data_IF_612526583291
#
_entry.id   IF_612526583291
#
_cell.length_a   1.000
_cell.length_b   1.000
_cell.length_c   1.000
_cell.angle_alpha   90.00
_cell.angle_beta   90.00
_cell.angle_gamma   90.00
#
_symmetry.space_group_name_H-M   'P 1'
#
loop_
_entity.id
_entity.type
_entity.pdbx_description
1 polymer ?
#
# COMPACT_ATOMS: atom_id res chain seq x y z
N UNK A 1 31.73 -6.71 -9.75
CA UNK A 1 31.22 -7.78 -8.56
C UNK A 1 31.20 -7.23 -7.40
N UNK A 2 31.78 -6.48 -6.89
CA UNK A 2 31.34 -5.87 -5.17
C UNK A 2 30.25 -4.99 -5.64
N UNK A 3 29.82 -4.20 -6.93
CA UNK A 3 28.33 -3.27 -6.36
C UNK A 3 27.57 -4.15 -6.38
N UNK A 4 27.62 -5.98 -7.33
CA UNK A 4 26.46 -6.60 -6.95
C UNK A 4 26.30 -7.10 -5.69
N UNK A 5 27.09 -7.07 -4.85
CA UNK A 5 27.13 -8.30 -3.46
C UNK A 5 26.48 -6.70 -2.51
N UNK A 6 27.31 -5.81 -2.82
CA UNK A 6 26.95 -4.39 -2.29
C UNK A 6 25.18 -4.14 -2.16
N UNK A 7 24.95 -4.03 -3.84
CA UNK A 7 23.08 -4.04 -3.50
C UNK A 7 22.50 -4.83 -2.84
N UNK A 8 22.54 -6.65 -2.83
CA UNK A 8 22.37 -7.93 -2.96
C UNK A 8 21.80 -7.49 -1.30
N UNK A 9 23.02 -7.13 -0.40
CA UNK A 9 23.33 -6.48 0.94
C UNK A 9 22.57 -5.81 1.70
N UNK A 10 22.00 -4.61 0.18
CA UNK A 10 21.35 -3.39 0.77
C UNK A 10 19.96 -3.78 0.58
N UNK A 11 19.76 -4.70 -0.35
CA UNK A 11 17.86 -4.86 -0.48
C UNK A 11 17.81 -6.10 0.58
N UNK A 12 18.82 -6.62 1.25
CA UNK A 12 18.35 -7.40 2.40
C UNK A 12 18.04 -6.53 3.55
N UNK A 13 18.59 -5.03 3.92
CA UNK A 13 18.66 -4.16 4.74
C UNK A 13 19.76 -4.33 5.21
N UNK A 14 20.73 -5.04 5.30
CA UNK A 14 22.11 -5.46 5.89
C UNK A 14 23.03 -4.41 5.53
N UNK A 15 22.83 -3.42 5.53
CA UNK A 15 23.69 -1.95 5.58
C UNK A 15 24.46 -1.63 6.31
N UNK A 16 25.01 -2.55 7.52
CA UNK A 16 26.15 -2.45 8.07
C UNK A 16 27.64 -3.21 7.01
N UNK A 17 26.54 -4.79 6.69
CA UNK A 17 27.71 -5.59 6.36
C UNK A 17 27.99 -4.96 4.59
N UNK A 18 26.99 -4.26 4.23
CA UNK A 18 27.29 -3.29 2.72
C UNK A 18 28.26 -2.91 2.93
N UNK A 19 28.57 -1.81 3.88
CA UNK A 19 29.58 -0.82 4.19
C UNK A 19 31.02 -2.27 4.54
N UNK A 20 30.67 -3.18 5.28
CA UNK A 20 31.99 -3.81 5.38
C UNK A 20 32.60 -4.17 4.13
N UNK A 21 31.84 -4.67 3.59
CA UNK A 21 31.92 -5.20 1.42
C UNK A 21 33.18 -3.78 1.00
N UNK A 22 32.58 -2.38 1.15
CA UNK A 22 32.89 -1.27 0.47
C UNK A 22 34.43 -0.70 1.29
N UNK A 23 34.86 -1.49 2.46
CA UNK A 23 35.74 -1.27 3.60
C UNK A 23 36.85 -2.31 3.03
N UNK A 24 36.61 -3.76 2.43
CA UNK A 24 36.64 -4.48 1.66
C UNK A 24 37.36 -4.52 0.28
N UNK A 25 36.68 -3.90 -0.41
CA UNK A 25 37.21 -3.61 -1.42
C UNK A 25 38.00 -2.31 -1.81
N UNK A 26 38.16 -1.53 -0.94
CA UNK A 26 39.13 -0.21 -0.65
C UNK A 26 40.55 -1.13 -0.13
N UNK A 27 39.95 -2.26 0.82
CA UNK A 27 41.48 -3.01 1.05
C UNK A 27 42.17 -3.65 0.26
N UNK A 28 41.49 -4.11 -0.71
CA UNK A 28 41.97 -4.82 -2.32
C UNK A 28 42.37 -3.65 -3.34
N UNK A 29 42.68 -2.30 -3.07
CA UNK A 29 43.15 -1.23 -4.11
C UNK A 29 41.96 -1.32 -4.89
N UNK A 30 40.97 -1.77 -4.56
CA UNK A 30 39.57 -1.53 -5.65
C UNK A 30 38.91 -0.25 -5.35
N UNK A 31 38.70 1.23 -6.05
CA UNK A 31 38.09 2.29 -5.40
C UNK A 31 36.65 2.24 -5.56
N UNK A 32 36.04 2.45 -4.58
CA UNK A 32 34.59 2.86 -4.68
C UNK A 32 34.24 3.93 -6.00
N UNK A 33 33.09 3.80 -6.77
CA UNK A 33 32.62 4.28 -7.59
C UNK A 33 31.64 4.68 -7.73
N UNK A 34 30.70 6.19 -8.63
CA UNK A 34 29.72 6.96 -8.17
C UNK A 34 28.52 5.86 -7.99
N UNK A 35 28.78 4.06 -8.44
CA UNK A 35 27.77 3.40 -8.24
C UNK A 35 27.53 3.14 -7.07
N UNK A 36 28.50 2.33 -6.42
CA UNK A 36 29.14 2.12 -5.22
C UNK A 36 28.52 3.29 -3.85
N UNK A 37 28.56 4.31 -4.27
CA UNK A 37 27.91 5.41 -3.19
C UNK A 37 26.66 5.53 -3.45
N UNK A 38 25.60 5.33 -4.77
CA UNK A 38 24.49 5.53 -4.93
C UNK A 38 23.71 4.51 -4.34
N UNK A 39 23.97 3.10 -4.37
CA UNK A 39 23.50 1.88 -3.47
C UNK A 39 23.84 2.21 -2.18
N UNK A 40 24.51 2.55 -1.52
CA UNK A 40 24.48 3.18 0.00
C UNK A 40 23.79 3.71 0.16
N UNK A 41 23.75 5.23 -0.53
CA UNK A 41 22.69 6.57 -0.39
C UNK A 41 21.26 5.82 -0.82
N UNK A 42 20.65 5.13 -1.48
CA UNK A 42 19.90 4.82 -2.11
C UNK A 42 19.27 3.96 -0.41
N UNK A 43 19.96 2.74 -0.10
CA UNK A 43 19.77 2.15 0.86
C UNK A 43 19.32 2.57 2.73
N UNK A 44 20.50 3.58 2.68
CA UNK A 44 20.21 4.35 3.71
C UNK A 44 18.99 5.69 3.83
N UNK A 45 18.00 5.76 2.65
CA UNK A 45 17.27 6.88 2.08
C UNK A 45 16.15 5.79 2.61
N UNK A 46 15.90 4.34 2.26
CA UNK A 46 15.23 3.59 2.18
C UNK A 46 15.06 3.18 3.60
N UNK A 47 16.20 3.13 4.48
CA UNK A 47 16.40 2.59 5.57
C UNK A 47 15.73 3.81 5.99
N UNK A 48 15.16 5.13 6.15
CA UNK A 48 14.89 6.73 6.67
C UNK A 48 15.86 6.89 7.49
N UNK A 49 17.33 7.10 7.11
CA UNK A 49 18.08 7.73 7.57
C UNK A 49 18.87 8.32 6.81
N UNK A 50 18.64 9.74 6.70
CA UNK A 50 18.50 10.55 5.29
C UNK A 50 19.97 10.80 5.68
N UNK A 51 20.07 11.33 7.20
CA UNK A 51 21.83 11.87 7.79
C UNK A 51 22.41 11.21 7.23
N UNK A 52 22.79 10.47 7.31
CA UNK A 52 23.61 9.12 6.90
C UNK A 52 23.49 9.04 5.16
N UNK A 53 22.82 9.10 4.90
CA UNK A 53 22.79 9.35 3.12
C UNK A 53 23.53 10.43 2.59
N UNK A 54 23.38 11.87 3.72
CA UNK A 54 23.79 12.83 2.96
C UNK A 54 25.44 13.11 3.81
N UNK A 55 25.53 12.33 4.78
CA UNK A 55 27.33 12.02 5.36
C UNK A 55 27.82 11.24 3.79
N UNK A 56 27.04 10.20 3.28
CA UNK A 56 27.48 9.49 2.24
C UNK A 56 27.86 9.97 0.82
N UNK A 57 27.00 11.04 0.67
CA UNK A 57 27.35 11.93 -0.33
C UNK A 57 28.30 12.95 0.16
N UNK A 58 28.77 13.64 1.09
CA UNK A 58 29.55 14.03 1.35
C UNK A 58 30.99 13.23 1.60
N UNK A 59 30.88 12.59 1.70
CA UNK A 59 32.09 11.37 1.75
C UNK A 59 32.53 10.95 0.51
N UNK A 60 31.46 10.76 -0.54
CA UNK A 60 31.65 10.82 -2.06
C UNK A 60 32.72 11.80 -2.41
N UNK A 61 32.43 13.29 -2.48
CA UNK A 61 33.00 14.56 -2.65
C UNK A 61 33.78 14.44 -2.12
N UNK A 62 34.52 14.71 -1.01
CA UNK A 62 36.09 14.64 -0.42
C UNK A 62 36.51 13.40 -0.73
N UNK A 63 36.20 12.00 -1.37
CA UNK A 63 36.91 11.39 -2.40
C UNK A 63 37.13 11.83 -4.10
N UNK A 64 36.71 12.86 -4.52
CA UNK A 64 36.81 13.32 -5.95
C UNK A 64 35.84 12.71 -6.81
N UNK A 65 34.85 11.65 -6.11
CA UNK A 65 33.84 11.56 -6.69
C UNK A 65 33.03 12.46 -6.53
N UNK A 66 32.00 12.57 -8.09
CA UNK A 66 31.23 13.99 -7.92
C UNK A 66 29.97 12.97 -8.29
N UNK A 67 29.04 13.66 -7.04
CA UNK A 67 27.68 12.95 -7.01
C UNK A 67 26.70 13.47 -9.09
N UNK A 68 25.91 12.84 -9.46
CA UNK A 68 25.47 12.79 -10.53
C UNK A 68 24.16 12.86 -10.83
N UNK A 69 22.90 12.90 -11.27
CA UNK A 69 21.97 13.18 -11.59
C UNK A 69 21.00 11.88 -10.85
N UNK A 70 21.65 11.02 -10.91
CA UNK A 70 21.34 9.76 -9.86
C UNK A 70 21.20 9.96 -8.51
N UNK A 71 22.51 9.92 -7.45
CA UNK A 71 22.65 10.83 -6.62
C UNK A 71 21.76 11.73 -5.95
N UNK A 72 20.91 12.95 -6.93
CA UNK A 72 20.13 13.84 -6.53
C UNK A 72 18.99 13.37 -6.62
N UNK A 73 18.22 12.50 -7.82
CA UNK A 73 17.38 11.88 -8.20
C UNK A 73 16.67 10.89 -6.64
N UNK A 74 17.70 10.08 -5.96
CA UNK A 74 17.39 9.38 -4.92
C UNK A 74 17.17 10.56 -3.93
N UNK A 75 17.91 11.73 -3.81
CA UNK A 75 17.77 12.61 -2.03
C UNK A 75 16.34 13.19 -2.60
N UNK A 76 15.75 13.44 -3.79
CA UNK A 76 15.10 14.61 -4.21
C UNK A 76 13.62 13.61 -3.80
N UNK A 77 14.04 12.21 -4.53
CA UNK A 77 12.69 11.24 -4.08
C UNK A 77 12.43 10.74 -2.29
N UNK A 78 13.45 10.66 -2.08
CA UNK A 78 13.38 10.65 -0.24
C UNK A 78 12.62 11.96 0.21
N UNK A 79 13.46 13.03 0.09
CA UNK A 79 12.48 14.21 0.66
C UNK A 79 11.00 14.49 0.24
N UNK A 80 10.64 13.81 -0.83
CA UNK A 80 9.36 13.44 -1.56
C UNK A 80 8.60 13.06 -0.49
N UNK A 81 8.98 11.85 -0.23
CA UNK A 81 8.60 10.53 0.80
C UNK A 81 8.35 11.34 1.95
N UNK A 82 9.26 11.74 2.46
CA UNK A 82 9.27 12.84 3.85
C UNK A 82 8.61 13.74 3.85
N UNK A 83 8.52 14.46 2.46
CA UNK A 83 7.55 15.21 2.60
C UNK A 83 7.83 16.92 3.00
N UNK A 84 9.31 16.60 3.06
CA UNK A 84 10.51 17.66 3.35
C UNK A 84 10.44 18.27 2.14
N UNK A 85 9.37 18.96 1.19
CA UNK A 85 9.39 19.21 -0.47
C UNK A 85 10.45 20.55 -0.64
N UNK A 86 10.92 21.49 0.31
CA UNK A 86 11.62 22.46 0.50
C UNK A 86 13.30 22.25 -0.04
N UNK A 87 13.50 21.01 0.86
CA UNK A 87 14.97 19.98 0.72
C UNK A 87 15.13 20.09 -1.08
N UNK A 88 14.17 19.21 -1.41
CA UNK A 88 13.92 18.48 -2.92
C UNK A 88 14.13 19.26 -3.51
N UNK A 89 13.50 20.79 -3.20
CA UNK A 89 13.62 21.71 -4.54
C UNK A 89 14.81 22.33 -4.42
N UNK A 90 15.60 22.49 -3.12
CA UNK A 90 17.01 22.95 -2.99
C UNK A 90 18.14 22.03 -3.22
N UNK A 91 18.14 20.65 -3.25
CA UNK A 91 18.81 19.90 -4.07
C UNK A 91 18.64 19.93 -5.55
N UNK A 92 17.36 20.23 -6.86
CA UNK A 92 17.01 20.41 -7.52
C UNK A 92 18.10 21.66 -8.07
N UNK A 93 17.89 22.69 -7.17
CA UNK A 93 18.64 23.67 -7.15
C UNK A 93 19.98 24.05 -7.44
N UNK A 94 20.63 23.32 -6.44
CA UNK A 94 21.85 22.89 -5.95
C UNK A 94 22.54 21.93 -7.34
N UNK A 95 21.91 21.18 -7.89
CA UNK A 95 21.69 20.49 -8.61
C UNK A 95 22.43 21.31 -10.02
N UNK A 96 21.33 22.10 -10.31
CA UNK A 96 21.18 23.12 -11.57
C UNK A 96 22.68 24.14 -11.19
N UNK A 97 22.90 24.53 -10.24
CA UNK A 97 23.98 25.42 -10.32
C UNK A 97 25.56 24.59 -10.27
N UNK A 98 25.65 23.40 -10.44
CA UNK A 98 26.24 22.64 -10.43
C UNK A 98 26.74 22.30 -12.17
N UNK A 99 25.81 22.60 -13.14
CA UNK A 99 25.33 22.51 -14.37
C UNK A 99 25.15 21.06 -14.65
N UNK A 100 24.34 20.00 -13.79
CA UNK A 100 23.96 19.20 -13.66
C UNK A 100 22.13 19.39 -14.29
N UNK A 101 21.88 18.53 -15.27
CA UNK A 101 20.10 19.06 -15.68
C UNK A 101 19.35 17.83 -15.06
N UNK A 102 18.30 18.48 -14.78
CA UNK A 102 17.24 17.62 -14.44
C UNK A 102 16.92 16.77 -15.58
N UNK A 103 16.81 15.65 -15.31
CA UNK A 103 16.32 14.42 -16.04
C UNK A 103 14.67 13.81 -16.14
N UNK A 104 13.94 13.02 -16.29
CA UNK A 104 12.65 12.20 -16.43
C UNK A 104 12.74 11.78 -14.95
N UNK A 105 13.57 10.92 -14.07
CA UNK A 105 13.18 10.69 -13.11
C UNK A 105 13.27 11.80 -11.61
N UNK A 106 13.93 12.75 -12.14
CA UNK A 106 14.31 13.61 -11.17
C UNK A 106 12.80 14.69 -11.09
N UNK A 107 12.40 15.14 -12.38
CA UNK A 107 10.87 15.49 -12.24
C UNK A 107 10.17 14.85 -11.85
N UNK A 108 10.18 13.32 -12.29
CA UNK A 108 9.15 12.22 -11.71
C UNK A 108 8.91 12.37 -10.43
N UNK A 109 10.00 12.48 -9.40
CA UNK A 109 10.38 12.49 -8.13
C UNK A 109 9.55 13.25 -7.50
N UNK A 110 10.24 14.79 -7.74
CA UNK A 110 9.84 16.17 -7.31
C UNK A 110 7.79 16.18 -7.82
N UNK A 111 7.60 15.76 -8.74
CA UNK A 111 6.18 15.71 -8.99
C UNK A 111 5.16 14.85 -7.82
N UNK A 112 6.22 13.77 -7.81
CA UNK A 112 5.42 12.83 -6.69
C UNK A 112 5.45 13.42 -5.48
N UNK A 113 6.49 13.94 -4.95
CA UNK A 113 6.54 14.66 -3.58
C UNK A 113 5.26 15.39 -3.73
N UNK A 114 5.58 16.12 -4.71
CA UNK A 114 4.01 17.09 -4.78
C UNK A 114 2.79 16.68 -4.42
N UNK A 115 2.30 15.74 -5.52
CA UNK A 115 1.18 14.67 -5.32
C UNK A 115 1.08 14.41 -4.04
N UNK A 116 1.67 13.69 -3.16
CA UNK A 116 1.62 12.49 -2.02
C UNK A 116 1.48 14.06 -0.90
N UNK A 117 1.29 15.27 -0.83
CA UNK A 117 1.42 16.51 -0.08
C UNK A 117 -0.14 17.28 -0.44
N UNK A 118 -0.89 16.99 -1.37
CA UNK A 118 -1.83 16.81 -2.34
C UNK A 118 -1.74 18.51 -2.99
N UNK A 119 -0.23 18.54 -3.49
CA UNK A 119 -0.12 19.82 -3.99
C UNK A 119 -0.48 20.16 -5.52
N UNK A 120 -1.51 19.94 -6.50
CA UNK A 120 -1.43 19.59 -7.54
C UNK A 120 -1.53 20.96 -8.14
N UNK A 121 -1.77 21.62 -8.28
CA UNK A 121 -1.09 22.89 -8.59
C UNK A 121 0.48 22.88 -9.20
N UNK A 122 1.22 22.77 -7.76
CA UNK A 122 2.95 22.62 -7.25
C UNK A 122 3.13 21.55 -8.78
N UNK A 123 2.65 20.32 -8.63
CA UNK A 123 2.94 18.73 -9.19
C UNK A 123 2.77 19.12 -10.54
N UNK A 124 1.55 19.75 -11.16
CA UNK A 124 1.30 20.25 -12.58
C UNK A 124 2.29 21.17 -13.17
N UNK A 125 2.12 22.32 -12.36
CA UNK A 125 3.70 23.55 -13.13
C UNK A 125 5.11 22.67 -13.08
N UNK A 126 5.18 21.69 -12.17
CA UNK A 126 6.63 21.20 -12.59
C UNK A 126 6.47 20.09 -13.55
N UNK A 127 5.73 19.59 -14.41
CA UNK A 127 4.65 18.53 -14.99
C UNK A 127 5.16 19.38 -16.66
N UNK A 128 4.43 20.67 -16.62
CA UNK A 128 4.63 21.24 -17.37
C UNK A 128 6.31 22.26 -17.97
N UNK A 129 6.94 22.31 -16.62
CA UNK A 129 8.19 22.86 -16.45
C UNK A 129 9.08 22.08 -17.12
N UNK A 130 8.68 20.44 -16.96
CA UNK A 130 9.59 19.26 -17.41
C UNK A 130 9.82 19.39 -18.85
N UNK A 131 8.52 19.43 -19.52
CA UNK A 131 7.69 19.24 -21.05
C UNK A 131 8.73 20.65 -22.07
N UNK A 132 8.64 21.90 -20.96
CA UNK A 132 8.78 23.45 -21.37
C UNK A 132 10.49 23.07 -21.88
N UNK A 133 11.54 22.22 -20.65
CA UNK A 133 13.20 21.94 -20.68
C UNK A 133 13.17 20.77 -21.57
N UNK A 134 12.13 20.08 -22.39
CA UNK A 134 12.75 19.26 -23.42
C UNK A 134 12.46 17.76 -22.58
N UNK A 135 12.52 17.87 -21.85
CA UNK A 135 12.26 16.10 -20.58
C UNK A 135 10.80 15.72 -21.49
N UNK A 136 11.02 15.04 -22.26
CA UNK A 136 9.34 14.36 -22.37
C UNK A 136 9.08 13.25 -21.64
N UNK A 137 7.80 13.35 -21.27
CA UNK A 137 7.33 12.32 -19.70
C UNK A 137 7.24 11.03 -20.34
N UNK A 138 7.55 10.06 -19.39
CA UNK A 138 7.28 8.89 -19.64
C UNK A 138 5.86 8.17 -18.86
N UNK A 139 5.53 7.09 -19.24
CA UNK A 139 4.47 6.70 -18.83
C UNK A 139 4.38 6.44 -17.34
N UNK A 140 5.83 6.32 -16.57
CA UNK A 140 5.31 6.74 -15.23
C UNK A 140 5.00 7.68 -14.51
N UNK A 141 6.22 8.81 -15.61
CA UNK A 141 5.35 10.56 -15.28
C UNK A 141 4.11 10.81 -15.35
N UNK A 142 3.16 10.25 -16.24
CA UNK A 142 1.78 10.21 -16.44
C UNK A 142 1.22 9.55 -15.52
N UNK A 143 1.46 8.57 -14.97
CA UNK A 143 0.98 7.40 -13.59
C UNK A 143 0.96 8.32 -12.56
N UNK A 144 2.45 8.95 -12.34
CA UNK A 144 2.19 9.64 -11.02
C UNK A 144 1.06 10.39 -10.94
N UNK A 145 1.07 12.02 -11.92
CA UNK A 145 -0.18 12.69 -12.28
C UNK A 145 -1.15 12.08 -11.85
N UNK A 146 -1.86 10.85 -12.71
CA UNK A 146 -3.06 10.30 -12.65
C UNK A 146 -3.40 9.91 -11.22
N UNK A 147 -2.95 9.24 -10.95
CA UNK A 147 -2.39 8.63 -9.70
C UNK A 147 -2.82 10.19 -8.71
N UNK A 148 -2.09 10.97 -8.51
CA UNK A 148 -2.57 12.25 -7.73
C UNK A 148 -3.58 12.92 -7.51
N UNK A 149 -4.00 13.11 -8.81
CA UNK A 149 -5.09 13.40 -9.77
C UNK A 149 -6.24 12.82 -8.71
N UNK A 150 -6.50 11.26 -8.87
CA UNK A 150 -7.36 10.54 -7.93
C UNK A 150 -7.39 10.39 -6.57
N UNK A 151 -6.38 10.47 -6.17
CA UNK A 151 -5.80 10.95 -4.71
C UNK A 151 -6.75 11.82 -4.24
N UNK A 152 -6.52 12.92 -5.02
CA UNK A 152 -6.93 14.56 -4.61
C UNK A 152 -8.33 14.61 -5.30
N UNK A 153 -8.87 13.60 -5.38
CA UNK A 153 -10.12 13.29 -5.99
C UNK A 153 -10.90 14.17 -7.71
N UNK A 154 -9.57 14.69 -8.12
CA UNK A 154 -9.85 15.39 -9.16
C UNK A 154 -9.93 14.29 -10.72
N UNK A 155 -10.87 13.61 -10.52
CA UNK A 155 -11.02 12.65 -11.67
C UNK A 155 -11.18 13.14 -12.96
N UNK A 156 -11.71 14.38 -13.26
CA UNK A 156 -11.95 14.83 -14.57
C UNK A 156 -10.41 15.26 -15.46
N UNK A 157 -10.00 15.87 -14.34
CA UNK A 157 -8.09 16.03 -14.63
C UNK A 157 -7.50 14.80 -15.36
N UNK A 158 -7.82 13.80 -14.30
CA UNK A 158 -7.45 12.43 -14.50
C UNK A 158 -7.29 11.94 -16.04
N UNK A 159 -8.96 12.30 -16.36
CA UNK A 159 -9.44 11.82 -17.22
C UNK A 159 -8.63 12.08 -18.69
N UNK A 160 -8.50 13.18 -18.37
CA UNK A 160 -8.38 14.64 -19.27
C UNK A 160 -6.57 14.24 -20.11
N UNK A 161 -5.73 13.81 -19.11
CA UNK A 161 -4.56 13.52 -18.94
C UNK A 161 -4.31 12.02 -19.42
N UNK A 162 -5.44 11.10 -19.37
CA UNK A 162 -5.57 10.12 -19.73
C UNK A 162 -5.74 9.90 -21.58
N UNK A 163 -6.80 11.10 -21.85
CA UNK A 163 -7.34 11.08 -23.00
C UNK A 163 -5.86 12.05 -24.00
N UNK A 164 -5.35 12.61 -23.33
CA UNK A 164 -4.33 13.31 -24.07
C UNK A 164 -2.83 12.45 -24.25
N UNK A 165 -2.87 11.13 -23.19
CA UNK A 165 -1.64 10.15 -23.40
C UNK A 165 -2.12 9.35 -24.71
N UNK A 166 -3.21 8.43 -24.56
CA UNK A 166 -4.23 7.79 -25.67
C UNK A 166 -3.94 8.91 -27.29
N UNK A 167 -3.89 9.63 -27.35
CA UNK A 167 -3.57 10.72 -28.76
C UNK A 167 -2.02 10.84 -29.05
N UNK A 168 -1.27 11.24 -28.15
CA UNK A 168 0.41 11.74 -28.30
C UNK A 168 0.88 11.46 -28.18
N UNK A 169 0.65 10.87 -26.59
CA UNK A 169 1.85 10.36 -25.29
C UNK A 169 2.13 8.79 -25.63
N UNK A 170 2.88 8.19 -24.72
CA UNK A 170 3.11 6.16 -24.40
C UNK A 170 1.84 6.03 -24.12
N UNK A 171 1.77 4.53 -24.96
CA UNK A 171 0.73 4.25 -24.69
C UNK A 171 0.17 3.98 -22.88
N UNK A 172 -0.93 3.20 -22.48
CA UNK A 172 -1.69 3.54 -21.29
C UNK A 172 -1.29 1.99 -20.88
N UNK A 173 -0.81 1.63 -19.98
CA UNK A 173 -0.73 0.32 -19.33
C UNK A 173 -1.39 -0.50 -18.23
N UNK A 174 -1.52 -1.28 -17.75
CA UNK A 174 -2.12 -1.54 -16.89
C UNK A 174 -2.22 -0.90 -15.49
N UNK A 175 -1.24 -0.27 -15.31
CA UNK A 175 -0.82 0.45 -13.93
C UNK A 175 -1.92 1.83 -14.85
N UNK A 176 -1.83 2.41 -15.27
CA UNK A 176 -2.19 3.24 -16.22
C UNK A 176 -4.10 2.89 -15.96
N UNK A 177 -4.67 1.97 -16.27
CA UNK A 177 -6.11 1.30 -16.14
C UNK A 177 -6.71 1.18 -14.63
N UNK A 178 -6.03 0.77 -13.88
CA UNK A 178 -5.83 0.02 -12.65
C UNK A 178 -6.22 1.44 -11.85
N UNK A 179 -5.55 2.54 -12.13
CA UNK A 179 -5.10 3.63 -10.90
C UNK A 179 -6.82 4.24 -11.24
N UNK A 180 -6.99 4.72 -12.56
CA UNK A 180 -8.31 5.35 -13.22
C UNK A 180 -8.94 4.44 -12.46
N UNK A 181 -9.24 3.40 -12.75
CA UNK A 181 -10.17 2.03 -11.68
C UNK A 181 -10.38 2.54 -10.59
N UNK A 182 -9.40 2.23 -9.71
CA UNK A 182 -9.43 2.88 -8.53
C UNK A 182 -9.93 4.01 -7.86
N UNK A 183 -9.28 5.00 -8.45
CA UNK A 183 -10.17 6.43 -8.75
C UNK A 183 -11.62 6.55 -8.28
N UNK A 184 -12.02 6.07 -9.89
CA UNK A 184 -13.27 6.01 -9.99
C UNK A 184 -14.20 4.75 -8.77
N UNK A 185 -13.90 3.82 -8.53
CA UNK A 185 -14.28 3.58 -7.58
C UNK A 185 -14.40 3.99 -6.45
N UNK A 186 -13.38 4.73 -5.82
CA UNK A 186 -13.36 5.50 -4.75
C UNK A 186 -14.27 6.66 -4.68
N UNK A 187 -14.65 7.17 -6.12
CA UNK A 187 -15.89 7.96 -5.76
C UNK A 187 -17.34 7.41 -6.73
N UNK A 188 -17.46 6.16 -5.81
CA UNK A 188 -18.59 5.69 -5.99
C UNK A 188 -18.70 5.55 -7.96
N UNK A 189 -18.11 5.78 -8.86
CA UNK A 189 -18.50 6.46 -10.60
C UNK A 189 -17.55 4.16 -10.91
N UNK A 190 -18.64 3.69 -10.21
CA UNK A 190 -18.10 1.88 -10.39
C UNK A 190 -18.78 1.60 -12.02
N UNK A 191 -19.46 1.80 -12.50
CA UNK A 191 -19.89 1.90 -13.99
C UNK A 191 -19.16 2.85 -14.82
N UNK A 192 -18.68 3.86 -14.66
CA UNK A 192 -17.57 3.95 -15.58
C UNK A 192 -16.36 2.70 -15.38
N UNK A 193 -15.82 2.76 -14.37
CA UNK A 193 -14.55 1.65 -14.02
C UNK A 193 -14.63 0.53 -14.85
N UNK A 194 -16.35 0.33 -14.90
CA UNK A 194 -16.41 -1.07 -15.70
C UNK A 194 -16.33 -0.92 -16.79
N UNK A 195 -16.83 0.67 -17.73
CA UNK A 195 -16.58 0.71 -18.99
C UNK A 195 -14.87 1.20 -19.42
N UNK A 196 -14.39 1.70 -18.25
CA UNK A 196 -12.71 1.22 -18.60
C UNK A 196 -12.04 0.44 -18.68
N UNK A 197 -12.24 -0.65 -18.14
CA UNK A 197 -12.31 -1.72 -18.37
C UNK A 197 -11.80 -2.85 -19.17
N UNK A 198 -13.62 -2.32 -20.26
CA UNK A 198 -13.82 -3.03 -21.39
C UNK A 198 -12.70 -2.36 -22.76
N UNK A 199 -12.71 -0.88 -22.34
CA UNK A 199 -11.33 0.04 -23.33
C UNK A 199 -9.87 -0.89 -23.00
N UNK A 200 -9.41 -0.83 -21.75
CA UNK A 200 -8.32 -1.76 -21.05
C UNK A 200 -8.62 -2.86 -22.48
N UNK A 201 -9.11 -3.96 -21.95
CA UNK A 201 -9.09 -5.03 -22.75
C UNK A 201 -9.32 -5.30 -24.27
N UNK A 202 -9.70 -3.95 -25.02
CA UNK A 202 -10.45 -4.29 -26.20
C UNK A 202 -8.58 -2.70 -27.04
N UNK A 203 -7.83 -2.80 -25.69
CA UNK A 203 -6.71 -1.81 -26.42
C UNK A 203 -5.37 -2.90 -26.35
N UNK A 204 -5.78 -4.85 -25.68
CA UNK A 204 -5.08 -5.79 -25.87
C UNK A 204 -3.70 -5.88 -24.32
N UNK A 205 -4.67 -4.86 -23.47
CA UNK A 205 -3.80 -4.98 -21.80
C UNK A 205 -4.74 -6.28 -21.63
N UNK A 206 -3.79 -6.99 -20.50
CA UNK A 206 -4.44 -8.14 -19.92
C UNK A 206 -4.84 -7.74 -18.48
N UNK A 207 -5.69 -8.39 -17.99
CA UNK A 207 -6.44 -8.25 -16.90
C UNK A 207 -5.73 -9.07 -15.66
N UNK A 208 -5.17 -8.46 -15.10
CA UNK A 208 -4.22 -8.82 -13.73
C UNK A 208 -5.25 -8.62 -12.46
N UNK A 209 -5.06 -10.04 -11.68
CA UNK A 209 -5.36 -9.95 -10.23
C UNK A 209 -5.55 -8.73 -9.25
N UNK A 210 -4.32 -7.67 -9.78
CA UNK A 210 -4.94 -6.06 -9.02
C UNK A 210 -6.13 -5.74 -9.28
N UNK A 211 -5.77 -5.67 -10.63
CA UNK A 211 -7.55 -4.87 -11.44
C UNK A 211 -8.64 -5.68 -11.41
N UNK A 212 -8.20 -6.79 -11.08
CA UNK A 212 -9.48 -7.87 -10.65
C UNK A 212 -9.98 -6.92 -9.26
N UNK A 213 -9.05 -7.11 -7.76
CA UNK A 213 -9.18 -6.58 -6.53
C UNK A 213 -9.65 -5.36 -6.83
N UNK A 214 -9.36 -4.40 -7.10
CA UNK A 214 -9.66 -2.86 -7.23
C UNK A 214 -11.33 -2.74 -7.81
N UNK A 215 -11.65 -3.64 -8.77
CA UNK A 215 -13.03 -3.74 -8.81
C UNK A 215 -14.09 -4.34 -8.03
N UNK A 216 -13.12 -5.28 -7.55
CA UNK A 216 -14.41 -6.23 -6.10
C UNK A 216 -14.60 -5.29 -5.62
N UNK A 217 -12.97 -4.55 -4.70
CA UNK A 217 -13.51 -3.62 -3.77
C UNK A 217 -14.49 -2.93 -4.41
N UNK A 218 -14.18 -2.02 -5.37
CA UNK A 218 -15.18 -1.18 -5.51
C UNK A 218 -16.39 -1.55 -5.73
N UNK A 219 -16.93 -2.33 -6.37
CA UNK A 219 -18.44 -3.17 -6.41
C UNK A 219 -19.02 -3.48 -4.52
N UNK A 220 -17.84 -3.99 -3.63
CA UNK A 220 -18.64 -4.10 -2.35
C UNK A 220 -18.67 -2.92 -1.54
N UNK A 221 -17.74 -1.86 -1.72
CA UNK A 221 -17.72 -0.93 -0.88
C UNK A 221 -18.82 0.25 -1.50
N UNK A 222 -19.70 0.54 -2.89
CA UNK A 222 -19.56 0.82 -3.72
C UNK A 222 -21.74 0.35 -3.16
N UNK A 223 -21.78 -0.85 -2.12
CA UNK A 223 -23.44 -1.21 -2.13
C UNK A 223 -23.92 -2.36 -3.15
N UNK A 224 -22.59 -3.11 -4.43
CA UNK A 224 -23.28 -3.81 -5.34
C UNK A 224 -22.83 -5.43 -5.15
N UNK A 225 -23.10 -5.72 -4.20
CA UNK A 225 -22.75 -7.20 -3.58
C UNK A 225 -23.36 -8.30 -5.08
N UNK A 226 -24.00 -8.25 -5.84
CA UNK A 226 -24.53 -9.13 -6.76
C UNK A 226 -23.69 -8.86 -8.07
N UNK A 227 -23.00 -7.65 -7.81
CA UNK A 227 -22.28 -7.10 -9.65
C UNK A 227 -20.68 -8.16 -9.10
N UNK A 228 -20.59 -7.91 -7.45
CA UNK A 228 -19.18 -8.31 -7.41
C UNK A 228 -18.84 -9.90 -7.58
N UNK A 229 -19.96 -10.79 -7.21
CA UNK A 229 -20.01 -11.61 -7.59
C UNK A 229 -20.43 -12.55 -8.53
N UNK A 230 -20.76 -11.93 -9.15
CA UNK A 230 -21.16 -12.03 -10.90
C UNK A 230 -19.29 -11.52 -11.56
N UNK A 231 -18.95 -10.45 -11.07
CA UNK A 231 -17.66 -10.71 -11.67
C UNK A 231 -16.55 -11.73 -11.13
N UNK A 232 -16.32 -11.89 -9.53
CA UNK A 232 -15.59 -13.02 -9.25
C UNK A 232 -16.23 -14.49 -10.19
N UNK A 233 -17.63 -15.12 -10.09
CA UNK A 233 -17.56 -15.58 -10.50
C UNK A 233 -17.01 -15.43 -12.32
N UNK A 234 -17.28 -14.65 -13.14
CA UNK A 234 -16.50 -14.74 -14.42
C UNK A 234 -14.90 -14.95 -14.50
N UNK A 235 -14.12 -14.24 -13.23
CA UNK A 235 -12.93 -14.34 -13.50
C UNK A 235 -12.69 -15.98 -13.33
N UNK A 236 -12.98 -16.43 -12.49
CA UNK A 236 -12.89 -17.98 -12.46
C UNK A 236 -13.20 -18.34 -13.93
N UNK A 237 -14.55 -18.19 -14.43
CA UNK A 237 -14.38 -19.01 -15.62
C UNK A 237 -13.87 -18.76 -16.44
N UNK A 238 -13.10 -17.75 -16.88
CA UNK A 238 -11.82 -17.09 -17.58
C UNK A 238 -10.54 -17.57 -17.54
N UNK A 239 -10.55 -18.96 -16.62
CA UNK A 239 -8.95 -19.43 -15.83
C UNK A 239 -8.53 -18.55 -15.03
N UNK A 240 -8.79 -17.31 -14.50
CA UNK A 240 -8.11 -16.91 -13.45
C UNK A 240 -7.94 -17.52 -12.20
N UNK A 241 -6.75 -17.57 -11.96
CA UNK A 241 -6.45 -18.29 -10.57
C UNK A 241 -6.73 -16.83 -9.48
N UNK A 242 -8.04 -16.90 -8.97
CA UNK A 242 -7.77 -16.00 -8.13
C UNK A 242 -7.35 -16.61 -6.30
N UNK A 243 -6.76 -15.52 -6.13
CA UNK A 243 -5.83 -15.29 -4.82
C UNK A 243 -6.72 -15.48 -3.21
N UNK A 244 -6.40 -15.20 -2.25
CA UNK A 244 -6.80 -14.97 -0.91
C UNK A 244 -7.59 -13.53 -0.78
N UNK A 245 -6.96 -12.91 -1.93
CA UNK A 245 -6.79 -11.17 -1.23
C UNK A 245 -8.31 -11.31 -2.16
N UNK A 246 -8.54 -11.50 -3.23
CA UNK A 246 -9.74 -11.44 -3.79
C UNK A 246 -10.77 -11.77 -3.08
N UNK A 247 -10.43 -13.60 -2.49
CA UNK A 247 -11.97 -14.06 -1.17
C UNK A 247 -11.78 -13.13 -0.17
N UNK A 248 -11.13 -12.57 0.19
CA UNK A 248 -11.20 -11.75 1.15
C UNK A 248 -12.08 -10.14 1.39
N UNK A 249 -11.71 -9.82 0.33
CA UNK A 249 -11.96 -8.46 -0.42
C UNK A 249 -13.94 -8.82 -0.69
N UNK A 250 -14.20 -9.90 -1.23
CA UNK A 250 -15.78 -10.32 -1.46
C UNK A 250 -16.17 -11.03 -0.09
N UNK A 251 -15.61 -11.45 0.86
CA UNK A 251 -16.44 -12.10 2.10
C UNK A 251 -16.38 -10.86 2.71
N UNK A 252 -15.43 -9.65 3.18
CA UNK A 252 -15.51 -8.45 3.88
C UNK A 252 -16.52 -7.94 3.31
N UNK A 253 -17.23 -7.39 1.95
CA UNK A 253 -17.93 -7.01 1.15
C UNK A 253 -19.46 -7.76 1.84
N UNK A 254 -19.24 -8.55 1.79
CA UNK A 254 -20.52 -9.68 1.49
C UNK A 254 -21.55 -9.76 3.33
N UNK A 255 -20.31 -9.61 4.50
CA UNK A 255 -20.81 -9.62 5.71
C UNK A 255 -20.75 -8.25 6.06
N UNK A 256 -20.60 -7.10 4.97
CA UNK A 256 -20.91 -5.88 5.47
C UNK A 256 -22.29 -5.24 5.32
N UNK A 257 -22.68 -6.14 4.07
CA UNK A 257 -23.94 -6.13 3.86
C UNK A 257 -25.17 -6.74 4.14
N UNK A 258 -24.58 -8.10 4.88
CA UNK A 258 -25.59 -9.13 5.48
C UNK A 258 -25.71 -10.16 4.60
N UNK A 259 -24.97 -10.67 4.05
CA UNK A 259 -25.04 -11.76 3.14
C UNK A 259 -24.27 -13.02 3.64
N UNK A 260 -24.35 -13.36 4.96
CA UNK A 260 -23.51 -14.25 5.86
C UNK A 260 -23.59 -15.41 4.98
N UNK A 261 -24.51 -15.70 4.68
CA UNK A 261 -24.31 -17.67 4.44
C UNK A 261 -23.40 -17.40 3.27
N UNK A 262 -23.54 -16.65 2.16
CA UNK A 262 -22.48 -16.09 0.81
C UNK A 262 -21.48 -16.40 1.26
N UNK A 263 -20.94 -15.32 2.53
CA UNK A 263 -19.50 -14.92 3.06
C UNK A 263 -18.73 -16.12 3.01
N UNK A 264 -19.99 -17.12 4.22
CA UNK A 264 -19.48 -18.86 4.96
C UNK A 264 -18.97 -19.89 4.14
N UNK A 265 -19.93 -19.73 2.58
CA UNK A 265 -19.60 -20.74 1.36
C UNK A 265 -18.23 -20.24 1.00
N UNK A 266 -18.41 -18.78 0.51
CA UNK A 266 -17.06 -18.35 -0.11
C UNK A 266 -15.81 -18.85 0.94
N UNK A 267 -15.97 -18.75 2.23
CA UNK A 267 -14.61 -19.20 3.36
C UNK A 267 -14.44 -20.80 3.23
N UNK A 268 -15.26 -21.82 3.29
CA UNK A 268 -15.26 -23.38 2.51
C UNK A 268 -14.98 -23.45 1.49
N UNK A 269 -15.09 -22.81 0.40
CA UNK A 269 -14.77 -22.63 -1.00
C UNK A 269 -13.02 -22.48 -1.03
N UNK A 270 -12.79 -21.08 -0.55
CA UNK A 270 -10.88 -20.88 -0.31
C UNK A 270 -10.31 -22.12 0.57
N UNK A 271 -10.92 -22.90 1.50
CA UNK A 271 -10.66 -24.26 1.74
C UNK A 271 -10.26 -25.41 0.91
N UNK A 272 -11.22 -25.89 0.01
CA UNK A 272 -11.19 -26.51 -0.64
C UNK A 272 -10.49 -26.34 -2.38
N UNK A 273 -10.46 -25.01 -2.29
CA UNK A 273 -9.62 -24.67 -3.79
C UNK A 273 -7.87 -24.92 -3.04
N UNK A 274 -7.90 -25.36 -1.55
CA UNK A 274 -6.58 -25.39 -1.27
C UNK A 274 -5.69 -23.72 -0.64
N UNK A 275 -6.51 -22.92 -0.42
CA UNK A 275 -5.85 -21.51 -0.21
C UNK A 275 -5.92 -21.58 1.35
N UNK A 276 -4.80 -21.41 2.13
CA UNK A 276 -4.63 -21.22 3.44
C UNK A 276 -4.72 -20.07 3.90
N UNK A 277 -5.97 -19.97 4.33
CA UNK A 277 -6.89 -18.62 5.50
C UNK A 277 -5.59 -17.96 6.20
N UNK A 278 -5.22 -16.76 6.18
CA UNK A 278 -4.36 -15.97 7.00
C UNK A 278 -5.05 -15.56 7.84
N UNK A 279 -4.24 -14.82 8.91
CA UNK A 279 -4.75 -14.49 10.47
C UNK A 279 -6.29 -13.01 9.78
N UNK A 280 -6.03 -12.60 8.75
CA UNK A 280 -6.28 -11.42 8.38
C UNK A 280 -8.17 -11.85 7.49
N UNK A 281 -7.72 -13.19 6.92
CA UNK A 281 -9.16 -13.85 6.39
C UNK A 281 -10.02 -14.02 8.02
N UNK A 282 -9.51 -15.03 8.81
CA UNK A 282 -10.10 -15.18 10.11
C UNK A 282 -10.74 -13.70 10.76
N UNK A 283 -9.49 -12.87 10.83
CA UNK A 283 -10.13 -11.63 11.24
C UNK A 283 -11.71 -11.24 10.98
N UNK A 284 -11.62 -10.96 9.58
CA UNK A 284 -12.69 -10.72 8.48
C UNK A 284 -14.24 -11.11 8.89
N UNK A 285 -13.65 -12.43 9.36
CA UNK A 285 -15.01 -13.47 9.26
C UNK A 285 -15.03 -13.64 10.51
N UNK A 286 -14.81 -13.23 12.18
CA UNK A 286 -14.73 -13.05 13.19
C UNK A 286 -15.53 -11.83 13.49
N UNK A 287 -15.02 -10.77 13.01
CA UNK A 287 -15.17 -9.27 12.92
C UNK A 287 -16.84 -8.86 12.47
N UNK A 288 -17.16 -9.72 11.30
CA UNK A 288 -18.00 -10.14 10.71
C UNK A 288 -19.30 -11.04 11.17
N UNK A 289 -18.84 -11.83 11.75
CA UNK A 289 -19.90 -12.88 13.13
C UNK A 289 -20.42 -12.02 14.23
N UNK A 290 -18.96 -10.93 15.19
CA UNK A 290 -19.57 -10.08 16.13
C UNK A 290 -20.58 -9.06 15.62
N UNK A 291 -20.12 -8.70 14.60
CA UNK A 291 -20.70 -6.73 14.08
C UNK A 291 -22.39 -7.61 14.11
N UNK A 292 -22.89 -8.74 13.41
CA UNK A 292 -24.14 -9.42 13.31
C UNK A 292 -24.61 -10.12 14.38
N UNK A 293 -23.97 -10.18 15.91
CA UNK A 293 -24.51 -10.34 16.87
C UNK A 293 -24.46 -12.33 17.18
N UNK A 294 -23.49 -13.08 15.88
CA UNK A 294 -23.60 -14.31 15.99
C UNK A 294 -22.12 -15.02 16.82
N UNK A 295 -22.07 -14.48 18.19
CA UNK A 295 -20.98 -14.58 18.96
C UNK A 295 -19.99 -15.96 18.81
N UNK A 296 -21.19 -16.56 19.39
CA UNK A 296 -20.54 -18.57 19.26
C UNK A 296 -20.12 -18.87 18.39
N UNK A 297 -20.57 -18.32 17.20
CA UNK A 297 -19.93 -18.55 15.58
C UNK A 297 -18.21 -17.97 15.51
N UNK A 298 -18.47 -17.03 15.67
CA UNK A 298 -17.36 -16.01 15.30
C UNK A 298 -16.45 -16.54 17.18
N UNK A 299 -16.84 -16.96 17.84
CA UNK A 299 -15.80 -17.72 18.88
C UNK A 299 -15.49 -19.06 18.83
N UNK A 300 -16.41 -19.70 17.55
CA UNK A 300 -15.33 -21.10 17.04
C UNK A 300 -14.43 -20.77 15.83
N UNK A 301 -15.04 -19.87 15.25
CA UNK A 301 -14.22 -19.61 14.24
C UNK A 301 -12.61 -19.39 14.96
N UNK A 302 -12.18 -17.94 15.99
CA UNK A 302 -11.63 -17.72 16.66
C UNK A 302 -10.76 -19.42 17.44
N UNK A 303 -11.68 -19.96 17.79
CA UNK A 303 -10.68 -21.27 18.66
C UNK A 303 -10.01 -22.72 17.27
N UNK A 304 -11.02 -22.38 16.18
CA UNK A 304 -10.35 -22.92 15.13
C UNK A 304 -9.02 -22.81 14.50
N UNK A 305 -8.75 -21.49 14.76
CA UNK A 305 -7.09 -20.89 13.88
C UNK A 305 -6.50 -21.47 14.19
N UNK A 306 -6.37 -22.09 15.51
CA UNK A 306 -4.77 -22.96 15.95
C UNK A 306 -4.82 -24.23 15.35
N UNK A 307 -6.51 -24.60 14.91
CA UNK A 307 -6.37 -25.81 14.07
C UNK A 307 -5.55 -26.10 12.40
N UNK A 308 -5.55 -24.70 11.77
CA UNK A 308 -5.12 -24.40 11.06
C UNK A 308 -3.57 -23.81 10.68
N UNK A 309 -3.12 -23.87 11.77
CA UNK A 309 -1.62 -23.06 11.65
C UNK A 309 -1.78 -22.03 11.90
N UNK A 310 -3.13 -21.19 12.31
CA UNK A 310 -2.75 -19.54 12.08
C UNK A 310 -3.33 -18.96 13.82
N UNK A 311 -2.16 -18.51 14.36
CA UNK A 311 -2.72 -18.49 15.53
C UNK A 311 -3.45 -16.80 15.56
N UNK A 312 -4.17 -16.73 16.68
CA UNK A 312 -4.75 -15.92 16.96
C UNK A 312 -3.62 -14.47 17.43
N UNK A 313 -3.54 -13.28 16.53
CA UNK A 313 -3.09 -12.01 16.89
C UNK A 313 -3.65 -11.39 17.90
N UNK A 314 -2.83 -10.37 18.23
CA UNK A 314 -3.63 -8.42 19.10
C UNK A 314 -5.09 -8.12 18.67
N UNK A 315 -4.94 -8.25 17.07
CA UNK A 315 -6.20 -8.17 16.09
C UNK A 315 -7.29 -8.69 16.74
N UNK A 316 -7.56 -10.71 16.60
CA UNK A 316 -8.67 -11.33 16.66
C UNK A 316 -8.89 -11.22 18.02
N UNK A 317 -7.85 -11.00 19.08
CA UNK A 317 -8.17 -10.85 20.64
C UNK A 317 -9.35 -10.09 20.73
N UNK A 318 -8.09 -8.45 20.18
CA UNK A 318 -9.42 -7.29 20.20
C UNK A 318 -10.40 -7.57 19.86
N UNK A 319 -11.27 -7.71 18.66
CA UNK A 319 -12.35 -8.02 17.98
C UNK A 319 -13.38 -9.33 18.63
N UNK A 320 -12.68 -10.12 19.23
CA UNK A 320 -13.68 -11.52 19.87
C UNK A 320 -13.78 -10.26 21.35
N UNK A 321 -13.10 -9.68 22.19
CA UNK A 321 -13.16 -9.01 23.16
C UNK A 321 -14.22 -8.36 23.18
N UNK A 322 -14.33 -6.99 21.95
CA UNK A 322 -15.07 -5.96 21.99
C UNK A 322 -16.57 -6.81 21.30
N UNK A 323 -16.57 -7.55 20.88
CA UNK A 323 -18.00 -8.08 20.58
C UNK A 323 -18.49 -8.71 21.84
N UNK A 324 -17.66 -9.89 22.64
CA UNK A 324 -18.63 -9.78 24.07
C UNK A 324 -18.84 -8.57 24.77
N UNK A 325 -18.23 -7.99 25.01
CA UNK A 325 -18.18 -6.52 25.67
C UNK A 325 -20.01 -5.84 24.92
N UNK A 326 -20.14 -5.76 23.90
CA UNK A 326 -20.95 -4.84 22.98
C UNK A 326 -22.57 -5.60 23.38
N UNK A 327 -22.31 -7.32 23.59
CA UNK A 327 -23.23 -7.85 23.84
C UNK A 327 -23.51 -8.00 25.57
N UNK A 328 -22.94 -7.69 26.07
CA UNK A 328 -22.79 -7.90 27.73
C UNK A 328 -22.20 -8.96 28.22
N UNK A 329 -21.71 -10.06 27.34
CA UNK A 329 -20.88 -11.21 28.15
C UNK A 329 -19.38 -10.67 28.73
N UNK A 330 -19.52 -10.01 29.79
CA UNK A 330 -18.24 -9.17 30.22
C UNK A 330 -17.75 -11.01 30.57
N UNK A 331 -17.60 -11.79 31.41
CA UNK A 331 -16.96 -12.80 32.03
C UNK A 331 -16.17 -13.63 30.92
N UNK A 332 -17.10 -13.67 29.74
CA UNK A 332 -16.15 -14.13 28.54
C UNK A 332 -15.16 -13.20 27.98
N UNK A 333 -15.68 -12.24 28.16
CA UNK A 333 -14.48 -11.10 27.46
C UNK A 333 -13.45 -10.90 28.61
N UNK A 334 -13.98 -10.78 29.67
CA UNK A 334 -12.27 -10.78 30.80
C UNK A 334 -11.88 -11.98 31.01
N UNK A 335 -12.05 -13.41 30.63
CA UNK A 335 -11.46 -15.04 30.49
C UNK A 335 -10.50 -14.39 29.17
N UNK A 336 -11.23 -14.20 28.12
CA UNK A 336 -9.98 -13.72 26.73
C UNK A 336 -9.21 -12.22 27.08
N UNK A 337 -9.33 -11.19 27.78
CA UNK A 337 -8.63 -10.16 28.10
C UNK A 337 -7.22 -10.83 28.97
N UNK A 338 -7.71 -12.00 29.47
CA UNK A 338 -6.74 -12.45 30.52
C UNK A 338 -5.58 -13.88 29.36
N UNK A 339 -6.52 -14.58 28.62
CA UNK A 339 -5.29 -14.93 27.73
C UNK A 339 -4.53 -13.90 26.76
N UNK A 340 -5.35 -13.09 26.27
CA UNK A 340 -4.42 -12.09 25.69
C UNK A 340 -3.00 -11.75 26.14
N UNK A 341 -3.75 -11.39 27.91
CA UNK A 341 -2.16 -10.54 28.06
C UNK A 341 -1.18 -11.63 28.84
N UNK A 342 -2.00 -12.91 28.87
CA UNK A 342 -0.91 -14.05 29.51
C UNK A 342 0.24 -14.78 28.03
N UNK A 343 -0.57 -14.30 26.73
CA UNK A 343 0.50 -14.37 25.46
C UNK A 343 0.93 -13.23 25.12
N UNK A 344 1.79 -12.07 25.86
CA UNK A 344 2.08 -10.83 25.64
C UNK A 344 1.14 -9.85 24.50
N UNK A 345 0.54 -9.94 24.68
CA UNK A 345 -0.44 -8.98 23.70
C UNK A 345 -1.53 -7.75 24.51
N UNK A 346 -1.31 -6.34 24.26
CA UNK A 346 -2.06 -5.62 24.78
C UNK A 346 -3.30 -5.03 24.23
N UNK A 347 -4.78 -4.84 25.20
CA UNK A 347 -6.08 -4.44 24.54
C UNK A 347 -5.58 -2.94 23.71
N UNK A 348 -6.49 -2.94 22.74
CA UNK A 348 -6.44 -2.03 22.01
C UNK A 348 -7.30 -1.02 22.78
N UNK A 349 -7.41 0.83 22.62
CA UNK A 349 -8.05 1.93 23.11
C UNK A 349 -9.09 1.71 22.82
N UNK A 350 -10.32 1.05 21.42
CA UNK A 350 -11.45 0.92 21.39
C UNK A 350 -11.33 -0.26 22.45
N UNK A 351 -11.21 -1.18 22.77
CA UNK A 351 -11.38 -2.92 23.94
C UNK A 351 -11.29 -1.96 25.33
N UNK A 352 -10.01 -1.00 25.39
CA UNK A 352 -9.84 -0.23 26.90
C UNK A 352 -11.19 0.90 26.93
N UNK A 353 -11.80 1.46 26.32
CA UNK A 353 -12.36 2.32 26.25
C UNK A 353 -14.62 1.50 26.80
N UNK A 354 -14.26 0.21 25.87
CA UNK A 354 -15.45 -0.21 25.99
C UNK A 354 -15.55 -1.29 27.44
N UNK A 355 -14.45 -1.32 28.16
CA UNK A 355 -14.27 -2.33 29.40
C UNK A 355 -14.36 -1.71 30.53
N UNK A 356 -14.22 -0.12 30.30
CA UNK A 356 -14.49 1.22 31.41
C UNK A 356 -15.30 1.33 31.50
N UNK A 357 -16.30 1.69 30.30
CA UNK A 357 -17.59 2.02 29.95
C UNK A 357 -18.47 1.19 30.83
N UNK A 358 -18.29 -0.35 30.79
CA UNK A 358 -19.29 -1.05 31.50
C UNK A 358 -18.98 -1.44 32.77
N UNK A 359 -17.63 -1.15 33.13
CA UNK A 359 -17.50 -1.22 34.60
C UNK A 359 -18.08 0.17 35.60
N UNK A 360 -18.00 1.43 34.66
CA UNK A 360 -18.96 2.60 35.22
C UNK A 360 -20.20 2.41 34.92
N UNK A 361 -21.21 1.86 34.20
CA UNK A 361 -22.51 1.72 34.04
C UNK A 361 -22.98 0.18 35.43
N UNK A 362 -22.20 -0.37 35.05
CA UNK A 362 -22.11 -1.57 36.51
C UNK A 362 -22.27 -0.89 37.92
N UNK A 363 -21.19 -0.10 38.30
CA UNK A 363 -21.09 0.87 39.32
C UNK A 363 -22.30 1.90 39.63
N UNK A 364 -22.78 2.15 38.88
CA UNK A 364 -24.32 3.05 38.78
C UNK A 364 -25.47 2.25 39.50
N UNK A 365 -25.63 0.98 38.87
CA UNK A 365 -26.65 0.11 38.86
C UNK A 365 -26.07 -0.59 40.22
N UNK A 366 -25.05 0.25 41.46
CA UNK A 366 -25.46 -0.80 42.30
C UNK A 366 -25.83 0.35 43.41
N UNK A 367 -25.71 1.19 43.43
CA UNK A 367 -25.75 2.46 43.73
C UNK A 367 -27.55 3.53 43.71
N UNK A 368 -28.34 2.29 42.76
CA UNK A 368 -29.65 2.62 43.04
C UNK A 368 -30.58 1.48 43.78
#
# INVERSE_FOLDING_TARGET
MYNILIDALCKEMMISEAEGIVGTMIKHNIEPDVVTYNILVDAYCKAGIVSKALNTVDTMRNQGIEPNVVTYSILVDTYGKEGTIFQAVNTVDTMRKLGIEPDVVMYSALINGYCLRNKMDKARRVFQLMIKKGCVPDIHSYNIMINGYCKAKMLDEAMELFREISRTGPIPNTVTYSTLMQGMCQLGRVSTACELLRTMLASGQVLDLVTCSILLDGFCKNGKPKEALNFFQAMRSNGLKLDIVSYNILIDGLYKVGHIEVAKELFHELLVNGLKPSVYTYAIMINGSCKKGLLNEAYRLFRSMGDNDCLPDSCCYNVMVQGFLRDGYTSKATQLLTEMVGKGFSADLCTATLFVDLILQSSKSILI
#
